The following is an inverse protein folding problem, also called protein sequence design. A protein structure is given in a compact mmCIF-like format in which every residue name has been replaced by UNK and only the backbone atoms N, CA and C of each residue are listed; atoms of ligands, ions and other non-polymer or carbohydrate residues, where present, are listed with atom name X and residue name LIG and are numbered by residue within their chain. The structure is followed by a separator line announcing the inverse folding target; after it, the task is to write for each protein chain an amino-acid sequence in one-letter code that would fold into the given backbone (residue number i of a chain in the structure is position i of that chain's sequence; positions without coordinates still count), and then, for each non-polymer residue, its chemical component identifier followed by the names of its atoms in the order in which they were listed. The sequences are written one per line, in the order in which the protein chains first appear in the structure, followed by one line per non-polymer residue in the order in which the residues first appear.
data_IF_979032811384
#
_entry.id   IF_979032811384
#
_cell.length_a   1.000
_cell.length_b   1.000
_cell.length_c   1.000
_cell.angle_alpha   90.00
_cell.angle_beta   90.00
_cell.angle_gamma   90.00
#
_symmetry.space_group_name_H-M   'P 1'
#
loop_
_entity.id
_entity.type
_entity.pdbx_description
1 polymer ?
#
# COMPACT_ATOMS: atom_id res chain seq x y z
N UNK A 1 -12.37 18.66 -17.96
CA UNK A 1 -13.38 19.16 -16.98
C UNK A 1 -12.55 19.00 -15.23
N UNK A 2 -13.43 19.72 -14.50
CA UNK A 2 -12.76 19.84 -13.00
C UNK A 2 -12.13 18.75 -12.82
N UNK A 3 -12.71 17.37 -13.02
CA UNK A 3 -12.03 16.07 -12.52
C UNK A 3 -10.77 16.05 -13.08
N UNK A 4 -10.68 16.56 -14.54
CA UNK A 4 -9.14 15.59 -15.14
C UNK A 4 -8.15 17.11 -14.54
N UNK A 5 -8.11 17.91 -14.36
CA UNK A 5 -7.71 19.11 -13.68
C UNK A 5 -7.17 18.66 -12.52
N UNK A 6 -7.96 18.22 -11.37
CA UNK A 6 -7.87 17.58 -9.89
C UNK A 6 -7.03 16.35 -9.71
N UNK A 7 -7.09 15.16 -10.71
CA UNK A 7 -6.23 14.02 -11.10
C UNK A 7 -5.05 14.54 -11.65
N UNK A 8 -4.56 15.15 -12.59
CA UNK A 8 -3.52 16.04 -12.80
C UNK A 8 -2.52 16.57 -12.18
N UNK A 9 -3.07 17.59 -11.32
CA UNK A 9 -2.57 18.26 -9.89
C UNK A 9 -2.44 17.22 -9.34
N UNK A 10 -3.04 16.21 -9.15
CA UNK A 10 -2.73 15.28 -7.71
C UNK A 10 -1.45 14.28 -8.53
N UNK A 11 -1.05 14.30 -9.84
CA UNK A 11 0.06 13.67 -10.36
C UNK A 11 0.86 14.05 -10.57
N UNK A 12 0.85 15.62 -10.47
CA UNK A 12 2.16 16.52 -10.62
C UNK A 12 3.03 16.36 -9.45
N UNK A 13 1.81 16.31 -8.13
CA UNK A 13 2.41 16.65 -6.83
C UNK A 13 3.15 15.28 -6.65
N UNK A 14 2.79 14.50 -6.85
CA UNK A 14 3.28 13.19 -6.58
C UNK A 14 4.37 12.64 -7.88
N UNK A 15 4.22 13.24 -8.35
CA UNK A 15 5.86 12.95 -9.71
C UNK A 15 7.14 13.33 -9.00
N UNK A 16 6.53 14.78 -8.36
CA UNK A 16 7.54 15.71 -7.13
C UNK A 16 8.04 14.53 -6.37
N UNK A 17 8.24 13.35 -6.42
CA UNK A 17 8.44 12.86 -5.33
C UNK A 17 9.17 11.53 -6.13
N UNK A 18 8.97 11.41 -7.20
CA UNK A 18 9.42 9.94 -8.19
C UNK A 18 11.26 9.58 -7.47
N UNK A 19 12.06 10.67 -7.71
CA UNK A 19 13.47 10.62 -6.93
C UNK A 19 14.06 11.20 -6.32
N UNK A 20 12.83 11.15 -4.89
CA UNK A 20 12.76 11.71 -3.39
C UNK A 20 12.71 10.02 -2.90
N UNK A 21 13.86 9.47 -1.73
CA UNK A 21 13.06 8.58 -1.00
C UNK A 21 11.95 9.07 -0.18
N UNK A 22 11.31 7.95 0.72
CA UNK A 22 9.98 8.29 1.18
C UNK A 22 11.16 8.07 2.57
N UNK A 23 10.09 9.43 2.85
CA UNK A 23 10.73 9.90 4.33
C UNK A 23 9.76 8.46 5.87
N UNK A 24 8.69 8.55 5.41
CA UNK A 24 7.69 7.59 6.47
C UNK A 24 8.62 6.55 6.21
N UNK A 25 9.07 5.80 5.43
CA UNK A 25 9.92 4.43 5.26
C UNK A 25 10.87 4.72 6.09
N UNK A 26 11.59 5.34 5.57
CA UNK A 26 13.22 6.04 6.28
C UNK A 26 13.09 5.98 7.66
N UNK A 27 12.36 7.04 7.88
CA UNK A 27 12.05 6.99 9.49
C UNK A 27 11.51 5.24 10.10
N UNK A 28 11.21 4.50 9.24
CA UNK A 28 10.94 3.10 9.70
C UNK A 28 12.15 2.19 10.21
N UNK A 29 13.18 2.76 8.81
CA UNK A 29 14.15 1.72 8.88
C UNK A 29 15.12 2.37 9.74
N UNK A 30 15.33 3.59 10.17
CA UNK A 30 15.66 4.28 11.42
C UNK A 30 15.38 3.56 12.74
N UNK A 31 14.04 3.53 12.77
CA UNK A 31 13.47 2.82 14.23
C UNK A 31 13.83 1.16 14.09
N UNK A 32 14.09 0.50 12.87
CA UNK A 32 14.62 -0.64 13.00
C UNK A 32 15.97 -0.82 13.34
N UNK A 33 16.58 -0.38 12.14
CA UNK A 33 17.86 -0.11 12.42
C UNK A 33 18.31 0.06 14.27
N UNK A 34 17.76 1.25 14.71
CA UNK A 34 18.17 1.45 16.40
C UNK A 34 17.81 0.04 17.21
N UNK A 35 16.50 -0.33 16.76
CA UNK A 35 16.22 -1.91 17.37
C UNK A 35 17.47 -2.98 17.58
N UNK A 36 17.89 -2.77 16.35
CA UNK A 36 18.72 -3.81 15.72
C UNK A 36 20.35 -4.23 16.85
N UNK A 37 20.48 -2.42 17.04
CA UNK A 37 21.60 -1.66 17.63
C UNK A 37 21.82 -2.22 19.25
N UNK A 38 19.66 -2.57 19.88
CA UNK A 38 20.70 -2.57 21.07
C UNK A 38 20.77 -3.78 21.76
N UNK A 39 21.44 -3.95 22.99
CA UNK A 39 22.08 -4.86 23.61
C UNK A 39 20.92 -6.53 23.93
N UNK A 40 21.13 -7.38 23.65
CA UNK A 40 20.88 -8.60 23.20
C UNK A 40 19.91 -9.45 22.30
N UNK A 41 21.22 -8.37 20.90
CA UNK A 41 21.15 -9.30 19.74
C UNK A 41 22.23 -10.28 19.62
N UNK A 42 23.23 -9.79 20.42
CA UNK A 42 24.57 -10.88 20.56
C UNK A 42 24.28 -11.80 21.83
N UNK A 43 25.10 -13.12 22.08
CA UNK A 43 24.91 -13.60 22.74
C UNK A 43 25.72 -13.25 24.10
N UNK A 44 25.64 -13.39 25.16
CA UNK A 44 26.61 -12.76 26.12
C UNK A 44 28.09 -13.85 26.55
N UNK A 45 28.99 -13.19 26.84
CA UNK A 45 30.14 -14.08 27.05
C UNK A 45 29.64 -15.48 27.72
N UNK A 46 28.93 -15.15 28.99
CA UNK A 46 28.44 -16.53 29.91
C UNK A 46 27.92 -17.52 28.95
N UNK A 47 27.00 -17.55 28.08
CA UNK A 47 26.59 -18.13 27.12
C UNK A 47 27.55 -18.67 26.01
N UNK A 48 28.20 -17.78 25.50
CA UNK A 48 29.54 -18.39 24.40
C UNK A 48 30.21 -19.78 25.30
N UNK A 49 30.93 -18.89 26.58
CA UNK A 49 31.94 -19.87 27.24
C UNK A 49 31.27 -21.21 27.71
N UNK A 50 29.69 -21.17 27.88
CA UNK A 50 29.19 -22.53 28.30
C UNK A 50 28.81 -23.24 27.13
N UNK A 51 28.57 -22.80 25.98
CA UNK A 51 29.09 -23.39 24.85
C UNK A 51 29.84 -23.66 24.22
N UNK A 52 31.09 -23.10 24.29
CA UNK A 52 32.87 -23.30 23.74
C UNK A 52 33.06 -24.96 24.71
N UNK A 53 32.76 -24.72 26.17
CA UNK A 53 32.99 -25.99 27.25
C UNK A 53 32.22 -27.35 26.90
N UNK A 54 31.08 -27.15 26.29
CA UNK A 54 30.56 -28.09 26.15
C UNK A 54 30.44 -28.93 24.32
N UNK A 55 30.37 -27.72 23.33
CA UNK A 55 31.11 -28.29 22.13
C UNK A 55 31.45 -27.93 21.47
N UNK A 56 33.17 -27.23 21.90
CA UNK A 56 34.09 -26.87 21.37
C UNK A 56 33.85 -25.32 21.20
N UNK A 57 35.05 -24.24 20.42
CA UNK A 57 35.02 -23.21 20.23
C UNK A 57 34.41 -22.87 18.72
N UNK A 58 34.54 -23.61 17.62
CA UNK A 58 33.87 -23.55 16.43
C UNK A 58 32.15 -23.61 16.53
N UNK A 59 31.79 -24.36 17.20
CA UNK A 59 30.40 -24.90 17.66
C UNK A 59 29.71 -23.58 18.14
N UNK A 60 30.37 -23.34 18.84
CA UNK A 60 29.93 -22.20 20.16
C UNK A 60 29.87 -20.96 19.34
N UNK A 61 30.46 -20.56 18.34
CA UNK A 61 30.85 -19.43 17.83
C UNK A 61 29.50 -19.93 16.63
N UNK A 62 29.82 -20.95 16.08
CA UNK A 62 28.66 -21.22 14.72
C UNK A 62 27.19 -20.47 15.22
N UNK A 63 26.85 -21.07 16.35
CA UNK A 63 25.86 -21.28 17.19
C UNK A 63 25.50 -19.70 17.54
N UNK A 64 26.49 -19.28 18.05
CA UNK A 64 26.37 -17.24 18.17
C UNK A 64 25.68 -16.71 16.82
N UNK A 65 26.47 -16.81 15.49
CA UNK A 65 26.10 -16.79 14.59
C UNK A 65 24.60 -16.72 13.69
N UNK A 66 24.17 -18.30 14.00
CA UNK A 66 22.73 -18.83 14.05
C UNK A 66 21.73 -17.89 14.59
N UNK A 67 22.01 -17.40 16.31
CA UNK A 67 21.23 -16.71 16.87
C UNK A 67 21.15 -15.32 16.75
N UNK A 68 22.08 -14.63 16.03
CA UNK A 68 22.32 -13.01 15.70
C UNK A 68 20.84 -13.39 14.95
N UNK A 69 21.01 -13.94 13.79
CA UNK A 69 19.99 -13.51 12.59
C UNK A 69 18.52 -13.81 12.54
N UNK A 70 17.97 -14.65 13.87
CA UNK A 70 16.85 -13.96 13.77
C UNK A 70 16.32 -13.00 14.41
N UNK A 71 17.33 -12.75 15.84
CA UNK A 71 17.55 -11.50 16.47
C UNK A 71 17.46 -10.12 15.74
N UNK A 72 18.07 -9.93 14.56
CA UNK A 72 17.99 -9.14 13.46
C UNK A 72 17.06 -9.02 12.83
N UNK A 73 16.41 -9.92 12.23
CA UNK A 73 15.03 -9.83 11.31
C UNK A 73 13.77 -9.64 12.02
N UNK A 74 13.90 -10.40 12.73
CA UNK A 74 12.68 -9.88 13.94
C UNK A 74 12.22 -8.79 14.21
N UNK A 75 12.79 -7.56 13.69
CA UNK A 75 12.32 -6.44 13.96
C UNK A 75 12.16 -5.80 12.69
N UNK A 76 12.44 -6.56 11.24
CA UNK A 76 11.68 -5.61 10.19
C UNK A 76 10.53 -6.33 9.79
N UNK A 77 9.98 -7.12 10.47
CA UNK A 77 8.51 -7.47 10.95
C UNK A 77 7.49 -6.05 10.74
N UNK A 78 7.45 -5.05 11.66
CA UNK A 78 6.73 -4.01 11.74
C UNK A 78 7.45 -2.29 10.57
N UNK A 79 7.69 -3.08 9.74
CA UNK A 79 7.86 -2.00 8.66
C UNK A 79 6.66 -2.32 7.67
N UNK A 80 6.13 -3.70 7.41
CA UNK A 80 4.96 -3.66 6.76
C UNK A 80 3.37 -2.51 6.72
N UNK A 81 3.55 -2.09 8.37
CA UNK A 81 2.42 -1.47 8.95
C UNK A 81 2.22 0.16 8.37
N UNK A 82 3.41 0.61 8.38
CA UNK A 82 3.82 1.86 8.11
C UNK A 82 4.05 2.07 6.78
N UNK A 83 4.58 1.13 5.46
CA UNK A 83 4.49 1.30 4.65
C UNK A 83 3.00 1.28 3.89
N UNK A 84 1.93 0.24 4.22
CA UNK A 84 0.93 0.29 4.14
C UNK A 84 -0.08 1.32 4.67
N UNK A 85 0.13 2.10 5.57
CA UNK A 85 -0.10 3.24 5.47
C UNK A 85 -0.03 4.02 4.76
N UNK A 86 1.23 4.47 4.36
CA UNK A 86 1.55 5.99 3.04
C UNK A 86 1.04 5.52 1.56
N UNK A 87 0.40 4.17 1.86
CA UNK A 87 -0.26 3.79 0.71
C UNK A 87 -1.97 4.11 0.84
N UNK A 88 -2.52 3.77 1.98
CA UNK A 88 -3.40 4.16 2.25
C UNK A 88 -4.24 5.24 2.46
N UNK A 89 -3.27 6.60 2.94
CA UNK A 89 -3.43 8.06 3.12
C UNK A 89 -3.04 8.46 1.59
N UNK A 90 -2.51 7.67 0.66
CA UNK A 90 -2.34 7.93 -1.04
C UNK A 90 -3.96 7.51 -1.41
N UNK A 91 -4.35 6.77 -1.07
CA UNK A 91 -5.92 6.20 -1.83
C UNK A 91 -6.91 7.26 -1.06
N UNK A 92 -6.98 7.63 0.17
CA UNK A 92 -7.39 8.82 0.84
C UNK A 92 -7.23 9.89 -0.19
N UNK A 93 -6.77 10.53 0.03
CA UNK A 93 -6.21 11.72 -0.88
C UNK A 93 -7.18 11.65 -2.14
N UNK A 94 -7.05 10.50 -2.95
CA UNK A 94 -7.28 9.99 -4.37
C UNK A 94 -9.04 10.03 -4.29
N UNK A 95 -9.43 9.64 -2.92
CA UNK A 95 -10.97 9.43 -2.75
C UNK A 95 -11.66 10.66 -1.92
N UNK A 96 -10.85 11.48 -1.13
CA UNK A 96 -10.67 12.96 -1.25
C UNK A 96 -11.43 13.63 -2.71
N UNK A 97 -10.86 13.53 -3.94
CA UNK A 97 -11.12 14.57 -5.21
C UNK A 97 -12.41 14.01 -5.70
N UNK A 98 -12.49 12.70 -5.36
CA UNK A 98 -13.93 12.46 -5.82
C UNK A 98 -14.95 12.64 -4.87
N UNK A 99 -15.08 12.59 -3.26
CA UNK A 99 -15.94 13.30 -2.55
C UNK A 99 -16.35 14.60 -2.95
N UNK A 100 -14.89 15.74 -2.79
CA UNK A 100 -15.17 16.86 -3.39
C UNK A 100 -15.69 17.65 -4.44
N UNK A 101 -16.06 16.70 -5.05
CA UNK A 101 -16.83 16.71 -6.73
C UNK A 101 -17.63 16.50 -6.75
N UNK A 102 -18.28 16.15 -5.68
CA UNK A 102 -19.52 15.55 -5.30
C UNK A 102 -19.96 14.10 -5.56
N UNK A 103 -18.79 13.41 -6.49
CA UNK A 103 -19.25 11.80 -6.53
C UNK A 103 -19.52 11.23 -5.28
N UNK A 104 -19.04 11.56 -4.07
CA UNK A 104 -19.26 10.72 -3.14
C UNK A 104 -20.57 10.83 -2.68
N UNK A 105 -21.32 11.44 -3.15
CA UNK A 105 -23.41 11.53 -2.61
C UNK A 105 -23.87 9.76 -3.59
N UNK A 106 -22.79 9.12 -4.08
CA UNK A 106 -22.98 7.73 -5.07
C UNK A 106 -23.03 6.67 -4.45
N UNK A 107 -22.10 6.77 -2.89
CA UNK A 107 -21.99 5.91 -1.98
C UNK A 107 -21.48 6.71 -0.62
N UNK A 108 -22.32 5.70 0.36
CA UNK A 108 -22.58 6.08 1.81
C UNK A 108 -21.03 5.77 2.59
N UNK A 109 -20.03 6.04 2.17
CA UNK A 109 -19.07 5.39 2.71
C UNK A 109 -17.53 6.85 2.33
N UNK A 110 -16.92 6.75 3.09
CA UNK A 110 -15.72 8.07 3.44
C UNK A 110 -14.54 7.18 3.07
N UNK A 111 -13.22 7.98 2.91
CA UNK A 111 -11.86 7.69 2.52
C UNK A 111 -11.32 6.69 1.91
N UNK A 112 -10.70 5.43 2.23
CA UNK A 112 -10.46 4.32 1.57
C UNK A 112 -11.56 3.21 0.49
N UNK A 113 -12.61 3.38 1.95
CA UNK A 113 -13.70 2.47 1.91
C UNK A 113 -14.86 3.28 0.70
N UNK A 114 -14.43 4.48 0.67
CA UNK A 114 -15.26 5.01 -1.02
C UNK A 114 -14.61 4.25 -1.95
N UNK A 115 -13.24 3.79 -2.19
CA UNK A 115 -12.57 3.56 -3.50
C UNK A 115 -12.97 2.18 -3.72
N UNK A 116 -13.74 1.08 -2.85
CA UNK A 116 -14.32 -0.27 -2.84
C UNK A 116 -15.88 -0.09 -3.05
N UNK A 117 -16.28 0.54 -2.15
CA UNK A 117 -17.59 1.03 -2.37
C UNK A 117 -18.07 1.26 -3.78
N UNK A 118 -17.11 2.54 -4.44
CA UNK A 118 -17.45 2.64 -5.64
C UNK A 118 -17.32 2.00 -7.03
N UNK A 119 -16.55 1.19 -6.87
CA UNK A 119 -15.50 -0.12 -7.33
C UNK A 119 -17.08 -1.18 -7.60
N UNK A 120 -17.19 -1.14 -6.56
CA UNK A 120 -18.88 -1.95 -6.64
C UNK A 120 -19.91 -1.62 -7.27
N UNK A 121 -19.93 -0.09 -6.75
CA UNK A 121 -21.24 0.11 -7.40
C UNK A 121 -21.13 0.01 -9.05
N UNK A 122 -19.95 0.48 -9.83
CA UNK A 122 -19.40 0.28 -11.22
C UNK A 122 -19.58 -0.90 -11.92
N UNK A 123 -19.18 -1.85 -10.81
CA UNK A 123 -19.20 -2.85 -11.55
C UNK A 123 -20.30 -3.87 -11.75
N UNK A 124 -21.78 -3.10 -11.23
CA UNK A 124 -23.08 -3.79 -11.51
C UNK A 124 -23.17 -2.92 -13.21
N UNK A 125 -22.86 -2.23 -13.73
CA UNK A 125 -23.37 -1.84 -14.78
C UNK A 125 -21.93 -1.59 -15.89
N UNK A 126 -22.91 -2.78 -17.07
CA UNK A 126 -21.85 -3.18 -18.19
C UNK A 126 -21.51 -2.20 -19.20
N UNK A 127 -22.15 -1.10 -18.94
CA UNK A 127 -21.53 -0.51 -19.71
C UNK A 127 -21.01 1.19 -19.31
N UNK A 128 -19.60 0.61 -18.46
CA UNK A 128 -18.27 1.53 -17.42
C UNK A 128 -17.18 0.52 -17.34
N UNK A 129 -16.86 0.49 -18.09
CA UNK A 129 -15.75 -0.66 -18.28
C UNK A 129 -14.63 -0.58 -17.90
N UNK A 130 -14.12 1.15 -18.45
CA UNK A 130 -12.73 1.54 -17.88
C UNK A 130 -12.74 1.99 -16.47
N UNK A 131 -13.71 2.53 -16.20
CA UNK A 131 -14.36 3.12 -15.21
C UNK A 131 -14.37 2.09 -13.32
N UNK A 132 -14.88 0.96 -14.21
CA UNK A 132 -15.21 -0.03 -13.25
C UNK A 132 -13.46 -0.96 -12.83
N UNK A 133 -12.93 -0.84 -14.26
CA UNK A 133 -10.86 -1.30 -14.00
C UNK A 133 -10.61 -0.44 -13.14
N UNK A 134 -10.44 0.66 -13.65
CA UNK A 134 -9.39 1.99 -12.51
C UNK A 134 -10.01 2.14 -11.15
N UNK A 135 -11.17 1.76 -10.93
CA UNK A 135 -11.80 1.73 -9.17
C UNK A 135 -11.70 0.46 -8.91
N UNK A 136 -11.68 -0.93 -9.42
CA UNK A 136 -11.22 -2.16 -8.78
C UNK A 136 -9.69 -2.30 -8.35
N UNK A 137 -8.88 -1.71 -9.40
CA UNK A 137 -7.81 -1.47 -9.34
C UNK A 137 -6.74 -0.67 -8.04
N UNK A 138 -7.44 0.49 -8.16
CA UNK A 138 -7.04 1.47 -7.20
C UNK A 138 -7.52 0.57 -5.32
N UNK A 139 -8.68 -0.06 -5.50
CA UNK A 139 -9.30 -0.86 -4.59
C UNK A 139 -8.20 -1.27 -4.05
N UNK A 140 -7.96 -2.86 -4.48
CA UNK A 140 -7.48 -3.81 -4.95
C UNK A 140 -5.84 -3.75 -4.39
N UNK A 141 -5.30 -2.83 -5.03
CA UNK A 141 -4.09 -2.64 -4.88
C UNK A 141 -3.46 -2.31 -3.50
N UNK A 142 -2.61 -3.70 -3.35
CA UNK A 142 -1.92 -4.20 -2.18
C UNK A 142 -0.34 -4.06 -2.27
N UNK A 143 0.59 -3.93 -1.84
CA UNK A 143 1.82 -4.12 -2.52
C UNK A 143 2.02 -4.95 -0.85
N UNK A 144 2.61 -6.43 -1.35
CA UNK A 144 3.39 -7.35 -0.18
C UNK A 144 4.93 -6.37 0.27
N UNK A 145 4.98 -5.82 0.50
CA UNK A 145 6.46 -5.16 0.75
C UNK A 145 7.33 -6.25 1.72
N UNK A 146 6.93 -7.21 2.83
CA UNK A 146 7.02 -7.99 3.57
C UNK A 146 8.10 -9.06 2.49
N UNK A 147 7.14 -9.69 1.65
CA UNK A 147 8.48 -10.63 0.70
C UNK A 147 9.07 -10.00 0.18
N UNK A 148 9.00 -8.78 -0.31
CA UNK A 148 9.85 -8.14 -1.28
C UNK A 148 11.27 -8.04 -0.06
N UNK A 149 11.05 -6.97 0.42
CA UNK A 149 12.11 -6.40 1.67
C UNK A 149 12.77 -8.08 2.53
N UNK A 150 11.83 -8.68 2.96
CA UNK A 150 12.34 -10.18 3.47
C UNK A 150 13.33 -10.74 2.86
N UNK A 151 12.79 -10.74 1.43
CA UNK A 151 13.92 -11.35 -0.03
C UNK A 151 15.71 -11.20 0.28
N UNK A 152 14.93 -9.22 0.15
CA UNK A 152 16.07 -8.98 -0.06
C UNK A 152 17.47 -8.80 1.47
N UNK A 153 16.57 -8.64 2.52
CA UNK A 153 17.26 -8.19 3.69
C UNK A 153 17.75 -9.55 4.09
N UNK A 154 16.87 -10.86 3.63
CA UNK A 154 17.29 -12.00 3.94
C UNK A 154 18.76 -12.54 3.34
N UNK A 155 18.34 -12.41 2.24
CA UNK A 155 20.17 -12.49 1.05
C UNK A 155 20.84 -11.70 1.86
N UNK A 156 21.13 -10.80 1.93
CA UNK A 156 22.13 -9.85 2.26
C UNK A 156 22.64 -10.07 3.92
N UNK A 157 22.28 -10.56 4.98
CA UNK A 157 22.27 -10.89 5.85
C UNK A 157 22.89 -12.08 5.58
N UNK A 158 22.51 -12.97 5.04
CA UNK A 158 22.86 -14.65 5.10
C UNK A 158 24.22 -14.70 4.60
N UNK A 159 24.48 -13.27 3.65
CA UNK A 159 26.27 -13.44 3.20
C UNK A 159 26.88 -12.75 4.34
N UNK A 160 26.66 -12.07 5.64
CA UNK A 160 27.53 -11.90 6.61
C UNK A 160 27.32 -12.73 7.81
N UNK A 161 25.88 -13.38 7.89
CA UNK A 161 25.75 -14.22 8.76
C UNK A 161 25.53 -15.79 8.15
N UNK A 162 26.23 -16.50 7.76
CA UNK A 162 25.99 -17.75 7.17
C UNK A 162 25.27 -18.40 8.18
N UNK A 163 24.33 -19.39 7.52
CA UNK A 163 23.49 -20.44 7.96
C UNK A 163 23.87 -21.85 8.15
N UNK A 164 24.43 -22.15 7.17
CA UNK A 164 25.28 -23.03 6.47
C UNK A 164 26.79 -23.72 7.77
N UNK A 165 26.50 -24.62 8.57
CA UNK A 165 27.73 -25.08 9.32
C UNK A 165 28.72 -26.01 8.32
N UNK A 166 28.86 -26.14 6.90
CA UNK A 166 29.81 -26.55 5.90
C UNK A 166 30.59 -25.36 5.11
N UNK A 167 29.87 -24.38 5.47
CA UNK A 167 30.87 -22.68 5.07
C UNK A 167 31.51 -22.77 6.01
N UNK A 168 33.28 -22.67 5.95
CA UNK A 168 34.17 -22.71 6.66
C UNK A 168 34.15 -21.25 7.00
N UNK A 169 33.92 -21.30 8.57
CA UNK A 169 34.11 -19.97 9.39
C UNK A 169 35.61 -19.91 9.85
N UNK A 170 36.10 -18.82 9.34
CA UNK A 170 37.43 -18.18 10.56
C UNK A 170 36.90 -17.73 12.06
N UNK A 171 37.12 -18.99 12.84
CA UNK A 171 36.66 -18.71 14.07
C UNK A 171 38.08 -18.82 14.65
N UNK A 172 37.59 -17.09 15.48
CA UNK A 172 38.70 -16.86 16.31
C UNK A 172 39.69 -17.98 17.39
N UNK A 173 41.18 -17.51 17.93
CA UNK A 173 41.59 -18.65 18.55
C UNK A 173 40.94 -18.53 20.10
N UNK A 174 40.58 -17.54 20.43
CA UNK A 174 39.77 -17.45 22.29
C UNK A 174 38.13 -16.68 21.91
N UNK A 175 38.11 -17.11 23.27
CA UNK A 175 36.62 -16.27 23.55
C UNK A 175 36.44 -15.08 23.37
N UNK A 176 37.42 -14.06 23.82
CA UNK A 176 37.27 -12.22 23.83
C UNK A 176 37.33 -11.84 22.40
N UNK A 177 38.36 -12.75 21.48
CA UNK A 177 38.12 -12.43 20.25
C UNK A 177 36.95 -13.01 19.52
N UNK A 178 36.20 -13.95 19.98
CA UNK A 178 35.30 -14.33 19.61
C UNK A 178 34.15 -12.88 19.55
N UNK A 179 34.12 -12.50 20.76
CA UNK A 179 33.10 -11.53 21.17
C UNK A 179 33.11 -10.71 20.41
N UNK A 180 34.05 -9.72 19.93
CA UNK A 180 34.40 -8.71 19.15
C UNK A 180 34.44 -9.12 17.90
N UNK A 181 34.75 -10.13 17.33
CA UNK A 181 34.32 -10.39 15.93
C UNK A 181 32.60 -10.33 15.53
N UNK A 182 31.79 -11.54 17.03
CA UNK A 182 30.64 -11.18 17.09
C UNK A 182 29.89 -10.35 16.60
N UNK A 183 30.24 -8.93 17.38
CA UNK A 183 30.37 -7.51 17.92
C UNK A 183 30.54 -6.92 16.10
N UNK A 184 31.45 -6.82 15.48
CA UNK A 184 31.99 -6.89 14.32
C UNK A 184 30.74 -7.07 13.27
N UNK A 185 30.66 -8.64 13.46
CA UNK A 185 29.59 -8.99 12.37
C UNK A 185 28.66 -8.84 12.71
N UNK A 186 28.01 -8.62 13.79
CA UNK A 186 26.62 -7.54 14.14
C UNK A 186 26.75 -6.20 13.50
N UNK A 187 27.54 -5.41 13.67
CA UNK A 187 27.69 -4.09 12.97
C UNK A 187 27.39 -4.12 11.45
N UNK A 188 28.54 -5.18 11.07
CA UNK A 188 28.00 -5.34 9.31
C UNK A 188 26.98 -5.55 8.94
N UNK A 189 26.36 -6.31 9.44
CA UNK A 189 24.89 -7.12 9.17
C UNK A 189 23.83 -6.08 9.26
N UNK A 190 24.35 -5.18 10.24
CA UNK A 190 23.10 -3.55 10.39
C UNK A 190 23.64 -2.55 9.05
N UNK A 191 24.91 -2.61 8.76
CA UNK A 191 24.57 -1.81 8.04
C UNK A 191 24.56 -2.14 6.63
N UNK A 192 24.66 -3.71 6.02
CA UNK A 192 24.57 -3.52 4.98
C UNK A 192 22.47 -3.97 4.98
N UNK A 193 22.02 -4.14 6.21
CA UNK A 193 21.02 -3.68 5.95
C UNK A 193 20.09 -2.39 6.02
N UNK A 194 20.85 -1.72 6.71
CA UNK A 194 20.55 -0.03 6.46
C UNK A 194 20.81 0.46 4.74
N UNK A 195 21.59 0.15 4.08
CA UNK A 195 22.29 0.22 2.80
C UNK A 195 21.19 -0.44 1.77
N UNK A 196 20.40 -1.59 2.17
CA UNK A 196 19.27 -2.54 1.52
C UNK A 196 18.35 -1.30 1.27
N UNK A 197 17.71 -1.28 2.41
CA UNK A 197 16.37 -0.71 2.86
C UNK A 197 16.83 1.02 1.97
N UNK A 198 17.69 1.58 2.66
CA UNK A 198 17.69 3.12 1.95
C UNK A 198 17.79 3.15 0.60
N UNK A 199 18.17 2.11 -0.34
CA UNK A 199 18.08 1.68 -1.89
C UNK A 199 16.57 1.96 -2.40
N UNK A 200 15.75 0.86 -1.12
CA UNK A 200 14.44 0.79 -2.02
C UNK A 200 13.19 1.98 -1.32
N UNK A 201 13.59 2.78 -0.90
CA UNK A 201 12.85 4.40 -0.47
C UNK A 201 12.77 4.89 -1.67
N UNK A 202 13.27 5.00 -2.72
CA UNK A 202 12.82 5.51 -3.96
C UNK A 202 11.69 4.16 -4.56
N UNK A 203 12.37 3.02 -4.33
CA UNK A 203 10.98 2.29 -4.78
C UNK A 203 10.28 2.18 -4.75
N UNK A 204 9.79 2.56 -2.69
CA UNK A 204 8.16 3.01 -2.39
C UNK A 204 7.46 4.23 -2.89
N UNK A 205 8.67 5.10 -3.36
CA UNK A 205 7.88 6.53 -3.83
C UNK A 205 7.67 6.19 -5.19
N UNK A 206 8.38 5.30 -5.73
CA UNK A 206 7.83 4.90 -7.40
C UNK A 206 6.85 3.91 -7.76
N UNK A 207 6.42 2.85 -6.87
CA UNK A 207 5.24 2.10 -6.47
C UNK A 207 4.27 3.30 -6.39
N UNK A 208 3.82 4.17 -5.56
CA UNK A 208 2.89 4.92 -5.42
C UNK A 208 2.84 5.84 -6.06
N UNK A 209 3.72 6.43 -7.06
CA UNK A 209 3.41 7.02 -8.42
C UNK A 209 2.75 6.30 -9.78
N UNK A 210 3.40 4.90 -9.73
CA UNK A 210 2.77 3.91 -10.57
C UNK A 210 1.53 4.06 -10.18
N UNK A 211 0.79 3.47 -9.06
CA UNK A 211 -0.36 3.15 -8.82
C UNK A 211 -1.48 4.27 -9.14
N UNK A 212 -1.12 5.43 -8.98
CA UNK A 212 -1.56 6.83 -9.24
C UNK A 212 -1.42 6.97 -10.49
N UNK A 213 -0.76 6.69 -11.27
CA UNK A 213 -0.36 6.88 -13.05
C UNK A 213 -1.39 5.73 -13.89
N UNK A 214 -1.58 4.42 -13.19
CA UNK A 214 -2.18 3.55 -14.19
C UNK A 214 -3.92 3.58 -13.66
N UNK A 215 -3.94 3.86 -12.79
CA UNK A 215 -5.37 4.50 -12.15
C UNK A 215 -6.04 5.61 -13.00
N UNK A 216 -5.15 6.91 -13.05
CA UNK A 216 -5.62 8.11 -13.73
C UNK A 216 -5.35 7.62 -15.49
N UNK A 217 -4.86 6.50 -16.14
CA UNK A 217 -4.59 6.15 -17.36
C UNK A 217 -6.20 5.56 -17.75
N UNK A 218 -6.75 5.04 -16.78
CA UNK A 218 -8.38 4.58 -16.53
C UNK A 218 -9.01 5.08 -17.00
N UNK A 219 -8.99 6.19 -16.11
CA UNK A 219 -9.87 6.85 -15.39
C UNK A 219 -9.99 8.63 -16.32
N UNK A 220 -9.05 8.62 -16.75
CA UNK A 220 -9.09 10.05 -18.01
C UNK A 220 -8.24 9.68 -19.44
N UNK A 221 -7.87 8.49 -19.77
CA UNK A 221 -7.30 8.47 -21.22
C UNK A 221 -7.11 6.91 -21.49
N UNK A 222 -8.16 6.07 -21.03
CA UNK A 222 -8.62 4.99 -21.95
C UNK A 222 -9.86 5.51 -23.13
N UNK A 223 -9.78 4.50 -24.17
CA UNK A 223 -10.31 4.79 -25.42
C UNK A 223 -12.04 4.98 -24.70
N UNK A 224 -12.85 6.00 -24.91
CA UNK A 224 -14.14 5.90 -24.49
C UNK A 224 -14.36 6.18 -22.80
N UNK A 225 -13.54 6.30 -22.34
CA UNK A 225 -13.26 6.96 -20.71
C UNK A 225 -14.77 8.34 -20.51
N UNK A 226 -14.32 9.00 -21.38
CA UNK A 226 -15.23 10.28 -21.29
C UNK A 226 -17.04 9.83 -21.54
N UNK A 227 -17.15 9.28 -22.84
CA UNK A 227 -18.46 8.81 -22.88
C UNK A 227 -19.24 7.87 -21.26
N UNK A 228 -18.13 6.66 -20.85
CA UNK A 228 -18.68 6.82 -19.43
C UNK A 228 -18.98 7.54 -18.59
N UNK A 229 -17.96 8.71 -18.53
CA UNK A 229 -18.00 9.93 -17.69
C UNK A 229 -19.71 10.47 -17.84
N UNK A 230 -20.01 10.77 -19.14
CA UNK A 230 -20.97 11.10 -19.47
C UNK A 230 -22.23 10.49 -18.85
N UNK A 231 -22.11 8.96 -19.26
CA UNK A 231 -23.13 8.34 -18.86
C UNK A 231 -23.72 8.39 -17.39
N UNK A 232 -22.50 7.65 -16.44
CA UNK A 232 -22.25 7.73 -15.07
C UNK A 232 -22.63 9.38 -14.61
N UNK A 233 -22.49 10.34 -15.04
CA UNK A 233 -22.55 11.41 -14.67
C UNK A 233 -24.28 12.28 -14.65
N UNK A 234 -24.82 11.95 -16.06
CA UNK A 234 -25.92 12.18 -16.38
C UNK A 234 -27.15 11.50 -15.57
N UNK A 235 -26.98 9.83 -15.56
CA UNK A 235 -27.64 9.47 -14.83
C UNK A 235 -27.66 9.14 -13.59
N UNK A 236 -27.31 9.91 -12.91
CA UNK A 236 -27.37 10.02 -11.34
C UNK A 236 -26.51 11.86 -10.45
N UNK A 237 -26.94 13.09 -11.96
CA UNK A 237 -27.08 14.50 -11.52
C UNK A 237 -27.43 14.95 -10.35
N UNK A 238 -28.71 14.29 -9.90
CA UNK A 238 -29.46 14.76 -8.36
C UNK A 238 -28.77 14.27 -7.53
N UNK A 239 -28.42 13.27 -7.35
CA UNK A 239 -27.32 12.46 -6.25
C UNK A 239 -26.29 13.14 -6.21
N UNK A 240 -25.71 13.69 -7.49
CA UNK A 240 -24.38 14.13 -7.42
C UNK A 240 -24.24 15.47 -7.17
N UNK A 241 -25.42 16.49 -7.72
CA UNK A 241 -25.01 17.73 -7.34
C UNK A 241 -26.99 18.05 -7.09
N UNK A 242 -27.37 18.72 -5.50
CA UNK A 242 -28.39 18.92 -4.68
C UNK A 242 -29.11 20.37 -5.64
N UNK A 243 -28.46 21.03 -6.85
CA UNK A 243 -28.77 22.12 -7.59
C UNK A 243 -30.18 21.08 -8.80
N UNK A 244 -29.70 19.86 -9.08
CA UNK A 244 -30.64 19.22 -10.03
C UNK A 244 -31.93 18.12 -9.23
N UNK A 245 -31.59 18.35 -7.78
CA UNK A 245 -33.09 17.52 -7.02
C UNK A 245 -34.12 17.64 -7.25
N UNK A 246 -34.35 19.23 -7.22
CA UNK A 246 -36.20 19.88 -7.73
C UNK A 246 -36.56 19.64 -8.88
N UNK A 247 -35.06 19.54 -9.89
CA UNK A 247 -35.60 19.36 -10.83
C UNK A 247 -36.13 17.72 -11.18
N UNK A 248 -35.29 17.07 -10.81
CA UNK A 248 -35.98 15.17 -10.84
C UNK A 248 -37.07 15.14 -10.48
N UNK A 249 -37.21 15.75 -9.30
CA UNK A 249 -38.80 15.66 -8.04
C UNK A 249 -39.92 15.52 -9.40
N UNK A 250 -40.04 17.34 -10.17
CA UNK A 250 -40.47 17.85 -10.47
C UNK A 250 -40.90 17.02 -11.83
N UNK A 251 -39.78 16.05 -12.20
CA UNK A 251 -39.73 15.72 -13.59
C UNK A 251 -40.48 14.25 -13.21
N UNK A 252 -40.47 14.01 -11.88
CA UNK A 252 -41.03 12.51 -11.16
C UNK A 252 -42.14 12.68 -11.15
N UNK A 253 -42.64 14.02 -10.35
CA UNK A 253 -44.38 14.28 -10.03
C UNK A 253 -45.13 14.25 -11.52
N UNK A 254 -44.44 15.17 -12.73
CA UNK A 254 -44.88 14.96 -14.08
C UNK A 254 -45.12 13.78 -14.27
N UNK A 255 -44.16 12.59 -14.47
CA UNK A 255 -44.76 11.02 -14.75
C UNK A 255 -45.91 10.31 -14.03
N UNK A 256 -45.53 10.68 -12.77
CA UNK A 256 -46.58 10.53 -11.70
C UNK A 256 -47.93 10.79 -12.25
N UNK A 257 -48.29 12.12 -12.74
CA UNK A 257 -49.50 12.94 -13.06
C UNK A 257 -49.75 12.71 -14.28
N UNK A 258 -48.76 12.37 -15.13
CA UNK A 258 -49.09 11.47 -16.92
C UNK A 258 -49.76 9.84 -16.52
N UNK A 259 -49.14 9.47 -16.04
CA UNK A 259 -49.89 7.67 -15.38
C UNK A 259 -51.15 7.98 -14.84
N UNK A 260 -51.22 8.56 -14.28
CA UNK A 260 -52.44 8.83 -13.35
C UNK A 260 -53.72 9.31 -14.39
N UNK A 261 -53.39 10.34 -15.02
CA UNK A 261 -54.48 10.80 -15.93
C UNK A 261 -54.95 9.91 -17.11
N UNK A 262 -53.52 9.11 -17.49
CA UNK A 262 -53.45 7.88 -18.75
C UNK A 262 -54.33 6.58 -18.17
N UNK A 263 -54.46 6.35 -17.01
CA UNK A 263 -55.18 5.30 -16.29
C UNK A 263 -56.30 5.74 -15.52
N UNK A 264 -57.09 7.17 -15.73
CA UNK A 264 -58.10 7.59 -15.34
C UNK A 264 -58.96 7.76 -16.94
N UNK A 265 -58.46 8.15 -17.77
CA UNK A 265 -58.88 7.81 -19.61
C UNK A 265 -59.25 6.36 -19.62
N UNK A 266 -58.37 5.51 -19.44
CA UNK A 266 -58.68 4.23 -19.37
C UNK A 266 -59.98 3.35 -19.17
N UNK A 267 -59.81 3.68 -17.67
CA UNK A 267 -61.43 3.61 -16.71
C UNK A 267 -62.04 4.12 -17.37
N UNK A 268 -62.46 5.16 -17.80
CA UNK A 268 -63.51 5.92 -18.70
C UNK A 268 -64.12 5.33 -19.98
N UNK A 269 -63.30 4.86 -20.40
CA UNK A 269 -62.89 3.73 -21.67
C UNK A 269 -63.32 2.38 -21.50
N UNK A 270 -63.58 1.96 -20.12
CA UNK A 270 -63.75 0.50 -20.26
C UNK A 270 -65.15 0.65 -19.66
N UNK A 271 -65.82 2.05 -19.17
CA UNK A 271 -66.98 2.43 -18.91
C UNK A 271 -68.39 2.93 -19.87
N UNK A 272 -67.99 2.96 -21.08
CA UNK A 272 -68.81 3.33 -21.97
C UNK A 272 -68.95 1.82 -22.77
#
# INVERSE_FOLDING_TARGET
SKLYKSIEEFREKLRAELSQPNEEFKSQVNAVINRCQKPGNIPDFTNIEMWAKREGIDRAYFRAIQQMRPGILKHFQTMEDGLKESHNQTKSELADIFINLGIGGLVETENTDFLEAFAKLLAKTNNLPNLARGFQFIASFEIMYKGFMQSYVWQKISEVLPADPMKPINTPDNIDNILTNLEQRHQNAIEVCQKTLDKLGVSVNRTKVSMVEEFADHITRAKGVEQEWDILLSKNRSQIWSQFQELEEQKELQKQWFALVDEALSCKEQLL
#
